data_IF_813682189197
#
_entry.id   IF_813682189197
#
_cell.length_a   1.000
_cell.length_b   1.000
_cell.length_c   1.000
_cell.angle_alpha   90.00
_cell.angle_beta   90.00
_cell.angle_gamma   90.00
#
_symmetry.space_group_name_H-M   'P 1'
#
loop_
_entity.id
_entity.type
_entity.pdbx_description
1 polymer ?
#
# COMPACT_ATOMS: atom_id res chain seq x y z
N UNK A 1 -17.95 -0.18 -23.70
CA UNK A 1 -18.14 0.88 -22.34
C UNK A 1 -16.84 0.66 -21.64
N UNK A 2 -15.88 1.87 -21.70
CA UNK A 2 -14.61 1.54 -21.36
C UNK A 2 -14.70 2.03 -20.32
N UNK A 3 -14.70 1.10 -18.84
CA UNK A 3 -14.75 1.25 -17.68
C UNK A 3 -12.99 1.24 -17.67
N UNK A 4 -12.71 2.26 -17.69
CA UNK A 4 -10.34 2.55 -17.38
C UNK A 4 -10.52 2.21 -15.79
N UNK A 5 -10.38 1.12 -15.54
CA UNK A 5 -9.29 0.74 -14.40
C UNK A 5 -8.62 1.70 -13.63
N UNK A 6 -8.97 2.29 -12.70
CA UNK A 6 -8.20 3.53 -11.89
C UNK A 6 -7.70 2.29 -10.96
N UNK A 7 -6.56 2.51 -10.52
CA UNK A 7 -6.14 2.09 -9.44
C UNK A 7 -4.93 2.88 -8.86
N UNK A 8 -5.39 2.83 -7.00
CA UNK A 8 -4.84 3.41 -5.99
C UNK A 8 -4.04 3.20 -5.13
N UNK A 9 -3.10 3.70 -5.11
CA UNK A 9 -1.70 3.35 -3.97
C UNK A 9 -2.45 3.97 -2.85
N UNK A 10 -2.77 2.78 -1.43
CA UNK A 10 -2.69 2.94 0.03
C UNK A 10 -1.78 2.62 0.87
N UNK A 11 -1.08 3.94 1.05
CA UNK A 11 0.36 3.70 1.92
C UNK A 11 -0.01 4.00 3.48
N UNK A 12 0.45 3.36 4.28
CA UNK A 12 0.63 3.63 5.58
C UNK A 12 2.11 3.76 6.43
N UNK A 13 2.37 5.00 6.77
CA UNK A 13 3.72 5.23 7.45
C UNK A 13 2.93 5.54 9.26
N UNK A 14 4.33 4.64 9.60
CA UNK A 14 4.27 5.51 11.08
C UNK A 14 5.39 5.92 11.54
N UNK A 15 6.44 6.98 11.76
CA UNK A 15 7.46 7.72 12.20
C UNK A 15 7.10 8.53 13.48
N UNK A 16 8.13 7.84 14.58
CA UNK A 16 7.78 8.34 15.23
C UNK A 16 6.90 8.68 16.21
N UNK A 17 5.82 7.80 16.32
CA UNK A 17 4.50 7.83 17.01
C UNK A 17 3.81 8.59 16.12
N UNK A 18 3.77 8.81 15.00
CA UNK A 18 3.24 9.45 14.36
C UNK A 18 2.67 8.35 12.88
N UNK A 19 1.03 8.00 12.76
CA UNK A 19 0.52 7.67 12.05
C UNK A 19 -0.18 8.77 10.50
N UNK A 20 0.75 8.06 9.61
CA UNK A 20 0.39 8.43 8.16
C UNK A 20 -0.14 8.18 6.89
N UNK A 21 -1.62 7.96 7.06
CA UNK A 21 -1.86 6.99 5.63
C UNK A 21 -2.56 8.03 4.82
N UNK A 22 -1.76 7.63 3.15
CA UNK A 22 -1.85 8.26 2.27
C UNK A 22 -2.52 7.36 0.72
N UNK A 23 -3.21 8.29 0.09
CA UNK A 23 -3.78 7.39 -1.07
C UNK A 23 -2.99 8.15 -2.30
N UNK A 24 -3.01 7.86 -2.93
CA UNK A 24 -2.58 8.44 -4.23
C UNK A 24 -3.26 7.67 -5.25
N UNK A 25 -3.62 8.05 -6.64
CA UNK A 25 -3.96 8.12 -8.03
C UNK A 25 -3.24 6.81 -8.80
N UNK A 26 -2.61 6.01 -9.29
CA UNK A 26 -1.92 5.79 -10.20
C UNK A 26 -2.79 4.98 -11.83
N UNK A 27 -2.35 6.46 -12.65
CA UNK A 27 -3.20 6.05 -14.11
C UNK A 27 -2.12 4.75 -14.59
N UNK A 28 -3.24 4.28 -15.20
CA UNK A 28 -3.51 2.90 -16.70
C UNK A 28 -2.43 2.89 -17.53
N UNK A 29 -1.35 2.70 -17.94
CA UNK A 29 -1.18 2.84 -18.90
C UNK A 29 -1.01 1.44 -20.03
N UNK A 30 -1.23 0.13 -19.12
CA UNK A 30 -1.52 -0.92 -20.25
C UNK A 30 -2.37 -2.03 -19.17
N UNK A 31 -2.96 -3.00 -19.79
CA UNK A 31 -3.18 -3.79 -19.09
C UNK A 31 -3.08 -5.10 -19.69
N UNK A 32 -2.83 -6.14 -18.75
CA UNK A 32 -2.74 -7.81 -19.75
C UNK A 32 -3.42 -8.23 -19.00
N UNK A 33 -3.19 -9.59 -19.55
CA UNK A 33 -3.74 -10.84 -18.60
C UNK A 33 -3.50 -11.29 -17.28
N UNK A 34 -2.57 -11.01 -17.22
CA UNK A 34 -1.53 -10.82 -15.61
C UNK A 34 -1.29 -9.92 -14.51
N UNK A 35 -0.78 -8.48 -15.38
CA UNK A 35 -0.14 -7.76 -14.45
C UNK A 35 -0.98 -6.37 -15.56
N UNK A 36 -1.11 -5.06 -14.60
CA UNK A 36 -1.29 -3.64 -14.89
C UNK A 36 0.19 -2.99 -14.62
N UNK A 37 0.25 -2.24 -15.89
CA UNK A 37 1.59 -1.28 -16.02
C UNK A 37 1.07 0.26 -15.90
N UNK A 38 1.23 0.61 -14.30
CA UNK A 38 0.73 2.14 -13.53
C UNK A 38 1.87 3.00 -13.71
N UNK A 39 1.34 4.36 -13.92
CA UNK A 39 2.08 5.37 -14.06
C UNK A 39 1.59 6.48 -12.36
N UNK A 40 2.62 6.54 -11.80
CA UNK A 40 2.03 7.33 -10.86
C UNK A 40 2.43 9.32 -11.68
N UNK A 41 1.49 10.42 -10.78
CA UNK A 41 1.54 11.60 -10.90
C UNK A 41 3.45 11.97 -11.17
N UNK A 42 4.20 11.63 -9.97
CA UNK A 42 5.93 11.34 -10.45
C UNK A 42 5.92 11.00 -11.35
N UNK A 43 5.74 10.70 -12.24
CA UNK A 43 5.92 10.10 -13.71
C UNK A 43 6.72 8.61 -13.58
N UNK A 44 6.66 7.85 -12.08
CA UNK A 44 7.39 6.29 -12.04
C UNK A 44 6.25 5.51 -12.63
N UNK A 45 6.89 4.76 -13.25
CA UNK A 45 5.67 3.41 -13.75
C UNK A 45 6.86 2.43 -13.10
N UNK A 46 5.17 1.70 -12.83
CA UNK A 46 5.24 0.24 -12.11
C UNK A 46 4.19 -0.84 -12.99
N UNK A 47 4.70 -2.31 -12.33
CA UNK A 47 4.03 -3.67 -12.29
C UNK A 47 3.14 -3.96 -11.75
N UNK A 48 1.80 -3.87 -11.67
CA UNK A 48 1.18 -4.38 -10.53
C UNK A 48 0.76 -5.74 -11.02
N UNK A 49 1.24 -6.84 -10.13
CA UNK A 49 0.73 -8.51 -10.83
C UNK A 49 -1.02 -8.30 -10.17
N UNK A 50 -1.95 -9.00 -10.99
CA UNK A 50 -3.25 -8.96 -10.75
C UNK A 50 -3.68 -9.50 -9.50
N UNK A 51 -2.71 -10.78 -9.21
CA UNK A 51 -3.24 -11.66 -7.75
C UNK A 51 -2.46 -11.23 -6.74
N UNK A 52 -1.91 -9.59 -6.95
CA UNK A 52 -1.19 -8.33 -5.90
C UNK A 52 -2.09 -7.49 -5.55
N UNK A 53 -2.85 -7.43 -6.08
CA UNK A 53 -4.01 -5.75 -5.72
C UNK A 53 -4.67 -6.93 -4.46
N UNK A 54 -5.02 -5.62 -3.72
CA UNK A 54 -5.86 -5.99 -2.26
C UNK A 54 -4.43 -6.64 -1.08
N UNK A 55 -3.45 -6.88 -1.73
CA UNK A 55 -2.34 -7.86 -0.57
C UNK A 55 -1.32 -6.76 -0.55
N UNK A 56 -1.11 -6.43 0.97
CA UNK A 56 -0.22 -5.77 1.96
C UNK A 56 1.21 -5.74 1.79
N UNK A 57 1.97 -4.91 1.14
CA UNK A 57 3.33 -5.54 0.90
C UNK A 57 3.95 -3.94 1.50
N UNK A 58 4.92 -4.93 2.74
CA UNK A 58 6.32 -4.29 3.39
C UNK A 58 6.85 -3.32 2.74
N UNK A 59 7.09 -2.12 2.93
CA UNK A 59 8.28 -1.49 2.40
C UNK A 59 9.20 -1.33 3.45
N UNK A 60 9.16 -1.36 4.96
CA UNK A 60 9.97 -2.12 6.28
C UNK A 60 9.82 -3.22 6.34
N UNK A 61 11.11 -3.87 7.19
CA UNK A 61 10.48 -5.11 7.26
C UNK A 61 10.56 -5.51 8.87
N UNK A 62 10.96 -4.10 9.74
CA UNK A 62 10.16 -4.08 11.04
C UNK A 62 10.44 -2.76 11.44
N UNK A 63 9.80 -2.63 12.69
CA UNK A 63 10.16 -1.47 13.01
C UNK A 63 11.52 -0.74 13.62
N UNK A 64 12.06 -0.06 12.94
CA UNK A 64 13.45 0.19 13.06
C UNK A 64 13.63 1.75 13.46
N UNK A 65 14.26 2.65 14.47
CA UNK A 65 14.61 3.60 14.29
C UNK A 65 13.65 4.73 14.64
N UNK A 66 12.38 4.47 14.90
CA UNK A 66 10.85 4.77 14.54
C UNK A 66 9.69 4.70 13.33
N UNK A 67 10.68 4.15 12.74
CA UNK A 67 10.05 3.95 11.10
C UNK A 67 9.61 2.91 11.11
N UNK A 68 8.36 2.37 10.50
CA UNK A 68 7.58 1.30 9.90
C UNK A 68 6.35 1.91 8.70
N UNK A 69 6.59 1.25 7.64
CA UNK A 69 5.61 1.22 6.57
C UNK A 69 5.36 0.48 5.56
N UNK A 70 3.98 0.23 5.29
CA UNK A 70 3.21 -1.04 4.36
C UNK A 70 2.53 0.06 3.10
N UNK A 71 2.52 -0.62 2.37
CA UNK A 71 1.74 -0.15 0.99
C UNK A 71 0.58 -1.68 0.78
N UNK A 72 -0.65 -1.07 -0.12
CA UNK A 72 -1.02 -1.87 -1.53
C UNK A 72 -1.82 -0.80 -2.35
N UNK A 73 -1.82 -1.68 -3.52
CA UNK A 73 -2.59 -1.25 -4.76
C UNK A 73 -3.91 -1.84 -4.72
N UNK A 74 -4.74 -0.95 -5.29
CA UNK A 74 -6.17 -1.34 -4.96
C UNK A 74 -7.29 -0.82 -5.91
N UNK A 75 -8.41 -1.13 -6.40
CA UNK A 75 -9.19 -0.56 -7.17
C UNK A 75 -10.15 0.35 -5.96
N UNK A 76 -10.79 1.56 -6.62
CA UNK A 76 -11.29 2.49 -5.67
C UNK A 76 -12.36 1.96 -4.38
N UNK A 77 -13.15 1.49 -4.85
CA UNK A 77 -14.20 0.80 -4.39
C UNK A 77 -13.39 0.03 -2.54
N UNK A 78 -12.46 -0.20 -3.00
CA UNK A 78 -11.12 -0.94 -1.90
C UNK A 78 -10.34 0.33 -0.36
N UNK A 79 -10.56 1.15 -1.37
CA UNK A 79 -9.63 1.79 -0.54
C UNK A 79 -10.05 2.14 0.93
N UNK A 80 -10.97 2.10 1.26
CA UNK A 80 -11.50 2.82 2.89
C UNK A 80 -10.88 1.29 3.42
N UNK A 81 -11.29 -0.10 3.41
CA UNK A 81 -10.99 -1.00 3.83
C UNK A 81 -9.71 -1.51 3.36
N UNK A 82 -8.55 -1.20 2.68
CA UNK A 82 -7.65 -0.87 2.60
C UNK A 82 -6.67 -0.27 3.67
N UNK A 83 -7.09 0.73 4.15
CA UNK A 83 -6.85 1.85 4.88
C UNK A 83 -6.62 1.24 6.16
N UNK A 84 -7.85 0.98 6.72
CA UNK A 84 -8.10 0.14 7.59
C UNK A 84 -7.48 -1.36 8.32
N UNK A 85 -7.41 -1.68 6.83
CA UNK A 85 -5.88 -3.56 7.00
C UNK A 85 -4.50 -2.30 7.17
N UNK A 86 -4.28 -1.74 6.48
CA UNK A 86 -3.00 -1.05 6.89
C UNK A 86 -2.85 -0.26 8.22
N UNK A 87 -3.70 0.12 8.52
CA UNK A 87 -3.49 0.37 9.88
C UNK A 87 -3.46 -0.86 11.31
N UNK A 88 -4.49 -1.71 11.04
CA UNK A 88 -3.95 -2.96 11.91
C UNK A 88 -3.29 -3.40 11.96
N UNK A 89 -1.94 -3.40 10.31
CA UNK A 89 -1.09 -4.46 10.01
C UNK A 89 0.19 -3.64 10.62
N UNK A 90 -0.06 -2.36 10.75
CA UNK A 90 1.12 -1.45 11.47
C UNK A 90 1.03 -1.63 13.05
N UNK A 91 -0.03 -1.72 13.25
CA UNK A 91 -0.06 -1.85 14.73
C UNK A 91 0.19 -3.09 15.15
N UNK A 92 -0.49 -4.50 14.69
CA UNK A 92 0.67 -5.65 15.27
C UNK A 92 1.71 -5.83 14.62
N UNK A 93 2.37 -4.90 13.89
CA UNK A 93 3.57 -4.89 13.72
C UNK A 93 4.50 -4.67 14.30
N UNK A 94 4.15 -3.10 15.38
CA UNK A 94 4.66 -2.29 16.47
C UNK A 94 4.49 -2.99 17.45
N UNK A 95 3.33 -3.72 17.99
CA UNK A 95 3.01 -4.69 18.92
C UNK A 95 3.68 -5.83 19.43
N UNK A 96 4.26 -6.47 18.38
CA UNK A 96 5.32 -7.83 18.48
C UNK A 96 6.58 -7.39 18.43
N UNK A 97 6.92 -6.24 18.14
CA UNK A 97 8.30 -5.58 18.09
C UNK A 97 8.45 -5.41 19.27
N UNK A 98 7.15 -4.85 20.21
CA UNK A 98 7.50 -4.16 21.22
C UNK A 98 7.66 -5.47 22.47
N UNK A 99 7.05 -6.47 22.27
CA UNK A 99 6.97 -7.53 23.37
C UNK A 99 8.37 -7.96 23.00
N UNK A 100 9.47 -8.26 21.99
CA UNK A 100 10.53 -9.19 21.71
C UNK A 100 11.62 -8.12 22.61
N UNK A 101 11.33 -6.94 22.99
CA UNK A 101 12.04 -6.10 24.27
C UNK A 101 11.80 -6.56 25.33
N UNK A 102 11.01 -7.34 26.03
CA UNK A 102 10.74 -7.15 27.27
C UNK A 102 10.90 -8.13 27.64
#
# INVERSE_FOLDING_TARGET
>A
MNNSIRLFKVSGIVHKDQLVVCVKEWKLLKETGRYYEIKSDDANVKRVYKEKLGVIQDDTKAYANGLISNHTFCAHEDIETMKSLIITELDSKISSTCKTCC
#
